data_IF_852461550282
#
_entry.id   IF_852461550282
#
_cell.length_a   1.000
_cell.length_b   1.000
_cell.length_c   1.000
_cell.angle_alpha   90.00
_cell.angle_beta   90.00
_cell.angle_gamma   90.00
#
_symmetry.space_group_name_H-M   'P 1'
#
loop_
_entity.id
_entity.type
_entity.pdbx_description
1 polymer ?
#
# COMPACT_ATOMS: atom_id res chain seq x y z
N UNK A 1 9.63 11.97 -10.48
CA UNK A 1 9.51 11.02 -8.77
C UNK A 1 10.02 10.47 -8.71
N UNK A 2 10.33 10.26 -6.90
CA UNK A 2 11.54 9.51 -6.54
C UNK A 2 10.44 8.59 -5.53
N UNK A 3 11.28 7.45 -5.33
CA UNK A 3 10.50 6.25 -4.70
C UNK A 3 11.44 5.70 -3.64
N UNK A 4 10.36 5.79 -2.21
CA UNK A 4 11.31 5.03 -1.13
C UNK A 4 10.79 3.96 -0.56
N UNK A 5 11.64 2.83 0.02
CA UNK A 5 11.44 1.97 0.42
C UNK A 5 11.13 1.58 1.62
N UNK A 6 10.46 1.03 2.22
CA UNK A 6 10.49 1.08 4.03
C UNK A 6 10.35 -0.35 4.20
N UNK A 7 10.97 -1.69 4.69
CA UNK A 7 10.84 -2.83 5.23
C UNK A 7 10.28 -3.04 6.50
N UNK A 8 9.44 -4.14 7.01
CA UNK A 8 9.20 -3.81 8.06
C UNK A 8 8.58 -5.25 9.01
N UNK A 9 8.17 -5.78 9.98
CA UNK A 9 7.69 -6.61 10.46
C UNK A 9 6.04 -6.37 10.82
N UNK A 10 5.43 -5.48 11.27
CA UNK A 10 4.28 -4.81 11.85
C UNK A 10 3.41 -4.07 10.98
N UNK A 11 2.06 -4.13 10.61
CA UNK A 11 1.19 -3.47 9.90
C UNK A 11 0.36 -2.66 10.48
N UNK A 12 0.19 -2.86 11.85
CA UNK A 12 -0.48 -1.72 12.42
C UNK A 12 0.30 -0.53 12.45
N UNK A 13 1.43 -0.39 12.75
CA UNK A 13 2.07 0.78 12.49
C UNK A 13 2.23 1.76 11.27
N UNK A 14 2.33 1.09 10.37
CA UNK A 14 1.70 1.16 8.66
C UNK A 14 0.48 2.15 8.26
N UNK A 15 -0.52 1.35 8.67
CA UNK A 15 -1.89 1.32 8.87
C UNK A 15 -1.95 2.62 9.24
N UNK A 16 -1.63 2.86 10.71
CA UNK A 16 -2.47 4.18 11.31
C UNK A 16 -1.35 5.20 10.60
N UNK A 17 0.21 5.00 10.78
CA UNK A 17 0.98 6.05 9.35
C UNK A 17 0.05 6.77 8.55
N UNK A 18 -0.85 6.01 7.49
CA UNK A 18 -0.62 6.29 6.29
C UNK A 18 -2.33 6.51 6.80
N UNK A 19 -3.10 6.56 7.44
CA UNK A 19 -4.67 6.98 7.79
C UNK A 19 -4.62 7.77 8.68
N UNK A 20 -3.97 8.23 9.82
CA UNK A 20 -3.93 9.18 10.64
C UNK A 20 -3.24 10.41 10.06
N UNK A 21 -2.89 11.00 9.20
CA UNK A 21 -2.52 12.12 8.41
C UNK A 21 -4.27 12.47 7.96
N UNK A 22 -3.79 14.46 8.39
CA UNK A 22 -4.96 15.10 7.98
C UNK A 22 -5.12 15.26 6.86
N UNK A 23 -4.42 15.47 5.85
CA UNK A 23 -4.55 15.70 4.66
C UNK A 23 -4.35 14.36 3.35
N UNK A 24 -4.65 13.14 4.34
CA UNK A 24 -4.52 11.97 3.06
C UNK A 24 -5.84 11.67 2.90
N UNK A 25 -6.02 11.11 1.54
CA UNK A 25 -6.92 10.36 1.35
C UNK A 25 -6.41 8.57 0.47
N UNK A 26 -7.34 7.90 0.63
CA UNK A 26 -7.49 6.38 0.69
C UNK A 26 -7.90 6.63 -0.86
N UNK A 27 -7.33 6.16 -1.93
CA UNK A 27 -7.69 6.21 -2.95
C UNK A 27 -7.78 4.72 -3.60
N UNK A 28 -7.43 4.30 -3.26
CA UNK A 28 -7.19 2.84 -3.72
C UNK A 28 -7.08 1.72 -2.24
N UNK A 29 -7.43 0.34 -2.32
CA UNK A 29 -6.98 -0.65 -1.51
C UNK A 29 -7.49 -1.36 -2.03
N UNK A 30 -7.00 -3.47 -1.88
CA UNK A 30 -7.32 -4.51 -2.71
C UNK A 30 -6.82 -5.42 -1.65
N UNK A 31 -7.67 -6.73 -1.44
CA UNK A 31 -7.31 -7.75 -0.83
C UNK A 31 -7.76 -7.33 1.08
N UNK A 32 -8.19 -6.49 1.29
CA UNK A 32 -8.43 -5.91 2.89
C UNK A 32 -9.72 -5.68 3.23
N UNK A 33 -10.38 -5.44 4.59
CA UNK A 33 -11.97 -4.82 5.27
C UNK A 33 -11.64 -3.15 5.53
N UNK A 34 -12.00 -2.43 4.96
CA UNK A 34 -12.38 -1.44 5.28
C UNK A 34 -13.19 -0.57 5.82
N UNK A 35 -13.59 -1.55 7.29
CA UNK A 35 -14.62 -0.76 8.22
C UNK A 35 -13.56 -0.09 8.84
N UNK A 36 -12.30 -0.05 9.85
CA UNK A 36 -11.77 0.92 9.99
C UNK A 36 -10.52 0.23 9.99
N UNK A 37 -9.22 0.91 10.84
CA UNK A 37 -7.92 0.50 10.63
C UNK A 37 -7.73 -0.81 11.74
N UNK A 38 -8.53 -1.63 12.06
CA UNK A 38 -8.25 -2.38 13.19
C UNK A 38 -8.67 -3.82 12.31
N UNK A 39 -9.47 -3.51 11.39
CA UNK A 39 -9.98 -4.54 10.54
C UNK A 39 -9.30 -4.75 9.33
N UNK A 40 -8.60 -3.58 8.69
CA UNK A 40 -7.37 -3.31 7.77
C UNK A 40 -5.88 -4.36 8.27
N UNK A 41 -5.62 -3.73 9.40
CA UNK A 41 -4.32 -4.48 10.22
C UNK A 41 -4.77 -5.50 10.10
N UNK A 42 -6.35 -6.64 10.56
CA UNK A 42 -6.59 -7.87 10.66
C UNK A 42 -6.38 -8.63 9.44
N UNK A 43 -6.87 -8.20 8.74
CA UNK A 43 -6.90 -8.68 6.85
C UNK A 43 -5.16 -8.96 6.83
N UNK A 44 -4.29 -8.13 6.46
CA UNK A 44 -2.59 -8.15 6.68
C UNK A 44 -1.93 -9.00 7.51
N UNK A 45 -2.69 -9.11 8.76
CA UNK A 45 -2.21 -10.31 9.47
C UNK A 45 -2.48 -11.53 9.31
N UNK A 46 -3.57 -11.67 9.04
CA UNK A 46 -4.44 -12.77 8.76
C UNK A 46 -3.77 -13.73 7.06
N UNK A 47 -3.60 -12.73 6.19
CA UNK A 47 -2.96 -12.94 5.10
C UNK A 47 -0.92 -13.45 5.31
N UNK A 48 -0.49 -12.59 6.44
CA UNK A 48 0.84 -12.94 6.36
C UNK A 48 0.99 -14.47 7.08
N UNK A 49 -0.31 -15.32 8.09
CA UNK A 49 -0.35 -16.08 8.78
C UNK A 49 -0.20 -17.66 7.50
N UNK A 50 -0.64 -16.86 6.50
CA UNK A 50 -1.03 -18.05 5.22
C UNK A 50 0.22 -18.61 4.97
N UNK A 51 1.09 -17.40 5.08
CA UNK A 51 2.91 -17.34 4.71
C UNK A 51 3.99 -17.16 5.75
N UNK A 52 3.92 -17.99 6.47
CA UNK A 52 4.57 -17.52 7.91
C UNK A 52 6.27 -17.87 7.39
N UNK A 53 6.50 -18.10 6.10
CA UNK A 53 8.06 -18.09 5.86
C UNK A 53 8.28 -16.55 5.72
N UNK A 54 7.53 -15.38 4.57
CA UNK A 54 7.81 -14.25 5.37
C UNK A 54 7.94 -13.59 6.64
N UNK A 55 9.01 -13.13 7.10
CA UNK A 55 9.22 -12.40 8.04
C UNK A 55 9.46 -11.14 7.99
N UNK A 56 9.42 -10.67 6.58
CA UNK A 56 8.70 -8.77 6.84
C UNK A 56 7.96 -8.51 6.19
N UNK A 57 6.58 -8.73 6.06
CA UNK A 57 5.39 -9.02 5.42
C UNK A 57 5.30 -7.59 4.58
N UNK A 58 6.05 -6.73 5.24
CA UNK A 58 5.15 -4.89 5.16
C UNK A 58 6.13 -4.05 4.37
N UNK A 59 6.31 -3.55 3.04
CA UNK A 59 6.44 -2.82 2.04
C UNK A 59 5.85 -1.51 2.27
N UNK A 60 6.10 -0.52 3.33
CA UNK A 60 6.29 0.39 2.99
C UNK A 60 7.01 1.50 1.86
N UNK A 61 6.00 1.57 0.52
CA UNK A 61 6.48 2.18 -0.54
C UNK A 61 5.75 4.09 -0.57
N UNK A 62 6.35 5.37 -0.78
CA UNK A 62 6.33 6.40 -0.76
C UNK A 62 6.91 6.75 -2.07
N UNK A 63 6.01 7.54 -3.05
CA UNK A 63 6.25 7.79 -4.46
C UNK A 63 5.82 9.60 -4.24
N UNK A 64 7.19 10.48 -4.30
CA UNK A 64 6.93 11.54 -4.07
C UNK A 64 7.04 12.00 -5.80
N UNK A 65 6.24 12.92 -5.87
CA UNK A 65 5.71 14.04 -7.42
C UNK A 65 6.29 14.90 -7.01
N UNK A 66 6.97 15.38 -8.19
CA UNK A 66 7.51 17.16 -8.86
C UNK A 66 6.33 17.96 -8.86
N UNK A 67 6.43 18.97 -8.19
CA UNK A 67 5.05 20.36 -7.95
C UNK A 67 4.88 20.44 -9.21
N UNK A 68 5.73 20.62 -9.89
CA UNK A 68 5.12 20.78 -11.79
C UNK A 68 4.16 19.78 -12.66
N UNK A 69 4.03 18.46 -12.00
CA UNK A 69 3.73 17.63 -12.03
C UNK A 69 2.04 17.91 -11.82
N UNK A 70 1.42 18.72 -10.66
CA UNK A 70 0.48 18.65 -9.82
C UNK A 70 -0.83 18.71 -10.58
N UNK A 71 -1.09 19.51 -11.55
CA UNK A 71 -2.27 19.52 -12.80
C UNK A 71 -2.44 18.45 -13.51
N UNK A 72 -1.44 17.14 -13.42
CA UNK A 72 -1.40 15.90 -14.42
C UNK A 72 -1.45 14.71 -12.93
N UNK A 73 -1.60 15.27 -11.65
CA UNK A 73 -1.67 14.20 -11.20
C UNK A 73 -3.05 14.05 -10.37
N UNK A 74 -3.80 13.28 -11.38
CA UNK A 74 -5.48 13.39 -10.69
C UNK A 74 -5.18 11.79 -10.23
N UNK A 75 -6.39 11.84 -8.96
CA UNK A 75 -6.48 10.14 -8.51
C UNK A 75 -6.28 8.88 -9.17
N UNK A 76 -6.63 8.88 -10.11
CA UNK A 76 -6.85 7.84 -11.63
C UNK A 76 -4.87 7.70 -11.87
N UNK A 77 -4.51 8.85 -12.22
CA UNK A 77 -3.23 8.80 -12.40
C UNK A 77 -2.41 8.53 -11.45
N UNK A 78 -2.41 8.99 -10.28
CA UNK A 78 -1.69 8.35 -9.32
C UNK A 78 -1.87 6.86 -8.62
N UNK A 79 -3.39 6.19 -8.46
CA UNK A 79 -3.29 4.85 -8.71
C UNK A 79 -2.78 3.77 -9.51
N UNK A 80 -2.62 4.55 -11.12
CA UNK A 80 -2.17 3.90 -11.95
C UNK A 80 -0.55 3.53 -11.77
N UNK A 81 0.00 4.68 -11.35
CA UNK A 81 2.03 4.99 -11.69
C UNK A 81 1.84 4.19 -10.15
N UNK A 82 0.88 3.65 -9.11
CA UNK A 82 1.74 3.57 -7.94
C UNK A 82 1.40 1.64 -8.25
N UNK A 83 0.40 1.17 -8.93
CA UNK A 83 0.28 0.01 -9.33
C UNK A 83 1.20 -0.31 -10.39
N UNK A 84 1.41 0.48 -11.42
CA UNK A 84 2.82 0.05 -12.51
C UNK A 84 3.79 0.02 -11.43
N UNK A 85 4.22 1.05 -10.68
CA UNK A 85 5.17 0.69 -10.07
C UNK A 85 5.57 -0.66 -9.10
N UNK A 86 4.70 -0.98 -8.43
CA UNK A 86 4.46 -2.31 -8.03
C UNK A 86 4.95 -3.37 -8.56
N UNK A 87 3.90 -3.53 -9.93
CA UNK A 87 4.05 -4.77 -10.95
C UNK A 87 5.49 -4.46 -11.11
N UNK A 88 6.42 -3.46 -11.50
CA UNK A 88 7.86 -3.19 -11.92
C UNK A 88 8.56 -3.51 -10.77
N UNK A 89 8.37 -3.42 -9.65
CA UNK A 89 8.95 -4.26 -8.25
C UNK A 89 8.69 -5.63 -7.87
N UNK A 90 8.34 -5.89 -8.82
CA UNK A 90 8.04 -7.42 -8.84
C UNK A 90 6.65 -8.23 -7.50
N UNK A 91 5.50 -7.22 -7.05
CA UNK A 91 4.77 -6.89 -6.30
C UNK A 91 3.21 -7.07 -7.15
N UNK A 92 3.35 -8.43 -7.36
CA UNK A 92 2.42 -8.67 -7.89
C UNK A 92 1.07 -8.94 -7.26
N UNK A 93 -0.39 -8.26 -7.34
CA UNK A 93 -1.42 -8.86 -6.85
C UNK A 93 -2.15 -10.06 -7.82
N UNK A 94 -1.86 -11.52 -7.16
CA UNK A 94 -2.24 -12.36 -7.60
C UNK A 94 -3.80 -12.64 -7.29
N UNK A 95 -4.69 -12.20 -8.63
CA UNK A 95 -6.11 -12.62 -8.76
C UNK A 95 -5.78 -14.30 -8.23
N UNK A 96 -5.69 -14.35 -7.15
CA UNK A 96 -6.32 -15.88 -6.52
C UNK A 96 -7.94 -16.20 -7.07
N UNK A 97 -8.26 -16.85 -7.99
CA UNK A 97 -9.36 -17.57 -8.51
C UNK A 97 -8.89 -18.74 -7.68
N UNK A 98 -9.74 -19.03 -6.81
CA UNK A 98 -10.11 -20.12 -6.15
C UNK A 98 -12.22 -20.15 -6.74
#
# INVERSE_FOLDING_TARGET
MIAKIVQGRGFRGVVNYVLDKNKAQLLYAEGVRLKDKDSITHSFITQNKMNPKITKPVAHISLDFSMQDKERLTDKVMVGIALEYMQKMGYILYSVID
#
